data_IF_227165072833
#
_entry.id   IF_227165072833
#
_cell.length_a   1.000
_cell.length_b   1.000
_cell.length_c   1.000
_cell.angle_alpha   90.00
_cell.angle_beta   90.00
_cell.angle_gamma   90.00
#
_symmetry.space_group_name_H-M   'P 1'
#
loop_
_entity.id
_entity.type
_entity.pdbx_description
1 polymer ?
#
# COMPACT_ATOMS: atom_id res chain seq x y z
N UNK A 1 -31.45 -21.84 25.45
CA UNK A 1 -31.15 -21.63 24.02
C UNK A 1 -30.43 -20.22 24.01
N UNK A 2 -29.84 -20.41 23.49
CA UNK A 2 -28.72 -19.47 23.79
C UNK A 2 -27.30 -19.52 22.52
N UNK A 3 -27.43 -20.17 21.53
CA UNK A 3 -26.63 -20.25 20.17
C UNK A 3 -26.61 -19.34 19.01
N UNK A 4 -27.73 -18.30 19.58
CA UNK A 4 -27.61 -17.33 17.86
C UNK A 4 -26.59 -16.11 18.11
N UNK A 5 -26.04 -16.02 19.47
CA UNK A 5 -25.04 -14.26 19.85
C UNK A 5 -23.79 -14.97 19.15
N UNK A 6 -23.38 -16.25 19.01
CA UNK A 6 -22.48 -16.45 18.45
C UNK A 6 -22.09 -16.70 16.78
N UNK A 7 -23.20 -17.00 16.26
CA UNK A 7 -23.69 -16.84 14.57
C UNK A 7 -23.48 -15.01 14.44
N UNK A 8 -23.61 -14.20 14.91
CA UNK A 8 -23.35 -12.91 14.68
C UNK A 8 -22.39 -12.25 14.89
N UNK A 9 -21.42 -12.63 15.91
CA UNK A 9 -20.38 -12.51 16.05
C UNK A 9 -19.13 -12.50 15.36
N UNK A 10 -19.61 -13.96 14.13
CA UNK A 10 -18.87 -14.58 13.42
C UNK A 10 -18.63 -14.24 12.35
N UNK A 11 -20.06 -13.15 12.05
CA UNK A 11 -20.27 -12.56 10.47
C UNK A 11 -19.19 -10.83 10.85
N UNK A 12 -19.39 -10.20 12.05
CA UNK A 12 -18.69 -9.30 12.14
C UNK A 12 -17.03 -9.48 12.21
N UNK A 13 -16.52 -10.21 12.13
CA UNK A 13 -15.15 -10.56 12.35
C UNK A 13 -14.75 -10.73 11.24
N UNK A 14 -15.42 -11.76 10.38
CA UNK A 14 -15.02 -11.82 8.46
C UNK A 14 -15.72 -10.57 7.46
N UNK A 15 -16.50 -9.58 8.07
CA UNK A 15 -16.65 -8.21 7.23
C UNK A 15 -15.55 -7.14 7.69
N UNK A 16 -15.11 -7.47 9.04
CA UNK A 16 -13.62 -6.58 9.69
C UNK A 16 -12.43 -7.16 8.47
N UNK A 17 -12.23 -8.31 7.99
CA UNK A 17 -11.47 -9.11 7.28
C UNK A 17 -11.55 -8.41 5.94
N UNK A 18 -12.40 -8.60 5.14
CA UNK A 18 -12.88 -8.62 4.19
C UNK A 18 -12.81 -7.03 3.92
N UNK A 19 -12.95 -6.05 4.91
CA UNK A 19 -13.12 -4.55 4.10
C UNK A 19 -11.78 -4.11 4.79
N UNK A 20 -10.63 -4.65 5.43
CA UNK A 20 -9.82 -4.03 5.65
C UNK A 20 -8.57 -4.52 4.01
N UNK A 21 -8.88 -5.87 3.42
CA UNK A 21 -8.22 -5.15 2.20
C UNK A 21 -8.62 -4.53 1.24
N UNK A 22 -9.91 -4.04 0.82
CA UNK A 22 -10.42 -3.18 0.39
C UNK A 22 -9.96 -1.84 0.64
N UNK A 23 -9.61 -1.39 2.17
CA UNK A 23 -9.16 -0.13 2.46
C UNK A 23 -7.75 -0.55 2.09
N UNK A 24 -7.18 -1.15 2.31
CA UNK A 24 -5.57 -1.00 1.09
C UNK A 24 -5.75 -0.50 -0.16
N UNK A 25 -6.37 -1.02 -0.99
CA UNK A 25 -6.69 -0.38 -2.12
C UNK A 25 -7.31 0.68 -2.59
N UNK A 26 -8.30 1.35 -1.44
CA UNK A 26 -9.12 2.51 -1.62
C UNK A 26 -8.52 3.43 -0.98
N UNK A 27 -7.31 3.46 0.06
CA UNK A 27 -6.31 4.14 0.55
C UNK A 27 -5.65 4.97 -0.43
N UNK A 28 -5.14 3.83 -1.78
CA UNK A 28 -3.70 3.98 -2.10
C UNK A 28 -4.19 5.30 -3.67
N UNK A 29 -5.31 5.16 -3.72
CA UNK A 29 -5.77 5.78 -5.00
C UNK A 29 -6.28 7.29 -4.32
N UNK A 30 -6.88 7.38 -2.90
CA UNK A 30 -6.95 8.89 -2.17
C UNK A 30 -5.66 9.56 -1.89
N UNK A 31 -4.81 8.78 -1.30
CA UNK A 31 -3.28 9.02 -1.30
C UNK A 31 -2.56 9.87 -2.80
N UNK A 32 -3.08 9.01 -3.25
CA UNK A 32 -2.43 9.11 -5.00
C UNK A 32 -3.16 10.49 -5.37
N UNK A 33 -4.48 10.51 -5.51
CA UNK A 33 -5.49 12.08 -5.87
C UNK A 33 -5.30 13.36 -4.85
N UNK A 34 -4.11 12.88 -3.63
CA UNK A 34 -4.21 13.92 -2.85
C UNK A 34 -2.76 14.57 -3.41
N UNK A 35 -1.44 13.58 -3.68
CA UNK A 35 -0.47 13.73 -3.62
C UNK A 35 -0.25 14.66 -5.37
N UNK A 36 -1.08 14.12 -6.29
CA UNK A 36 -1.65 14.93 -7.53
C UNK A 36 -2.01 16.47 -6.94
N UNK A 37 -2.95 16.62 -6.31
CA UNK A 37 -3.75 18.28 -6.13
C UNK A 37 -2.53 18.88 -5.28
N UNK A 38 -1.80 18.28 -4.58
CA UNK A 38 -0.52 18.93 -3.74
C UNK A 38 0.57 19.27 -3.94
N UNK A 39 1.08 18.12 -4.96
CA UNK A 39 2.23 18.32 -5.70
C UNK A 39 3.48 17.40 -4.64
N UNK A 40 2.53 17.31 -3.78
CA UNK A 40 3.55 16.38 -2.23
C UNK A 40 4.50 15.36 -2.68
N UNK A 41 5.20 15.23 -3.17
CA UNK A 41 6.47 14.15 -3.11
C UNK A 41 6.61 13.65 -1.78
N UNK A 42 6.34 14.03 -0.60
CA UNK A 42 6.36 13.32 0.58
C UNK A 42 5.31 12.20 0.83
N UNK A 43 3.51 12.62 0.44
CA UNK A 43 2.88 12.04 0.33
C UNK A 43 2.39 10.72 -0.65
N UNK A 44 3.51 11.21 -1.78
CA UNK A 44 3.77 10.33 -3.26
C UNK A 44 4.39 8.95 -2.76
N UNK A 45 5.82 9.71 -2.00
CA UNK A 45 6.92 8.71 -1.12
C UNK A 45 6.24 7.63 -0.40
N UNK A 46 5.28 8.26 0.58
CA UNK A 46 4.41 7.04 1.05
C UNK A 46 3.38 6.18 0.81
N UNK A 47 2.92 6.74 -0.23
CA UNK A 47 1.56 6.08 -1.03
C UNK A 47 2.45 4.81 -1.80
N UNK A 48 3.70 5.28 -2.30
CA UNK A 48 4.77 3.78 -3.03
C UNK A 48 5.13 3.12 -1.99
N UNK A 49 5.08 3.84 -0.75
CA UNK A 49 5.54 2.42 0.39
C UNK A 49 4.24 1.95 1.23
N UNK A 50 3.40 2.31 0.91
CA UNK A 50 2.37 1.63 1.41
C UNK A 50 1.83 0.16 0.00
N UNK A 51 2.21 0.79 -1.08
CA UNK A 51 2.31 -0.75 -2.35
C UNK A 51 3.28 -1.34 -2.04
N UNK A 52 4.40 -1.18 -1.50
CA UNK A 52 5.35 -2.21 -1.21
C UNK A 52 4.82 -2.78 0.46
N UNK A 53 4.08 -2.80 0.80
CA UNK A 53 4.25 -3.00 1.98
C UNK A 53 2.81 -4.21 1.75
N UNK A 54 1.85 -4.02 1.10
CA UNK A 54 0.67 -4.99 0.42
C UNK A 54 1.41 -5.93 -0.25
N UNK A 55 2.73 -5.64 -1.33
CA UNK A 55 3.24 -6.71 -2.05
C UNK A 55 4.03 -7.68 -1.02
N UNK A 56 4.62 -6.92 0.11
CA UNK A 56 5.08 -7.80 0.98
C UNK A 56 4.37 -8.70 1.79
N UNK A 57 3.46 -8.41 2.06
CA UNK A 57 2.28 -9.17 3.06
C UNK A 57 1.91 -10.53 1.97
N UNK A 58 1.52 -9.72 0.65
CA UNK A 58 1.16 -10.94 -0.29
C UNK A 58 2.11 -11.80 -0.85
N UNK A 59 3.81 -11.45 -0.52
CA UNK A 59 5.06 -12.57 -1.55
C UNK A 59 4.82 -13.30 0.19
N UNK A 60 4.57 -12.89 1.76
CA UNK A 60 4.80 -13.46 2.76
C UNK A 60 3.75 -14.52 2.80
N UNK A 61 2.16 -13.93 2.49
CA UNK A 61 1.06 -15.08 2.67
C UNK A 61 1.81 -16.32 1.21
N UNK A 62 1.92 -15.55 0.05
CA UNK A 62 2.60 -16.99 -1.02
C UNK A 62 3.54 -18.07 -0.40
N UNK A 63 4.54 -17.32 0.24
CA UNK A 63 5.64 -18.07 0.77
C UNK A 63 4.98 -19.32 1.51
N UNK A 64 4.03 -18.63 2.34
CA UNK A 64 3.41 -19.49 3.64
C UNK A 64 2.43 -20.55 3.07
N UNK A 65 1.93 -20.37 1.90
CA UNK A 65 1.06 -21.55 1.18
C UNK A 65 1.82 -22.12 0.44
N UNK A 66 3.00 -22.18 0.45
CA UNK A 66 4.40 -23.41 -0.58
C UNK A 66 4.11 -24.44 0.91
N UNK A 67 4.27 -23.82 2.07
CA UNK A 67 4.69 -24.89 3.35
C UNK A 67 2.89 -26.31 3.26
N UNK A 68 3.46 -27.53 3.07
CA UNK A 68 2.41 -28.12 3.48
C UNK A 68 1.51 -28.32 4.65
N UNK A 69 0.24 -28.20 4.61
CA UNK A 69 -0.71 -28.34 5.90
C UNK A 69 -0.84 -29.83 6.28
N UNK A 70 0.05 -30.12 6.93
CA UNK A 70 0.21 -31.55 7.54
C UNK A 70 0.72 -31.96 9.12
N UNK A 71 0.55 -30.91 9.34
CA UNK A 71 1.32 -30.73 11.12
C UNK A 71 0.17 -31.51 11.78
N UNK A 72 0.52 -32.48 12.59
CA UNK A 72 -0.10 -32.60 14.24
C UNK A 72 -0.75 -31.57 15.07
N UNK A 73 -0.74 -30.29 14.56
CA UNK A 73 -1.59 -29.19 15.39
C UNK A 73 -2.67 -28.40 13.82
N UNK A 74 -3.61 -28.79 14.60
CA UNK A 74 -5.07 -28.41 13.67
C UNK A 74 -4.70 -26.75 13.47
N UNK A 75 -5.23 -26.28 12.64
CA UNK A 75 -5.19 -24.57 11.60
C UNK A 75 -6.38 -24.00 12.17
N UNK A 76 -6.07 -23.50 13.21
CA UNK A 76 -7.73 -22.46 13.52
C UNK A 76 -7.93 -21.06 12.69
N UNK A 77 -9.44 -21.22 13.04
CA UNK A 77 -9.77 -19.85 12.21
C UNK A 77 -8.86 -18.75 12.91
N UNK A 78 -9.07 -18.97 14.37
CA UNK A 78 -8.03 -17.88 15.24
C UNK A 78 -6.87 -17.45 14.56
N UNK A 79 -6.05 -18.48 14.85
CA UNK A 79 -4.83 -18.70 14.25
C UNK A 79 -4.14 -18.86 12.65
N UNK A 80 -5.36 -18.24 11.72
CA UNK A 80 -5.05 -17.86 10.43
C UNK A 80 -5.36 -16.31 10.83
N UNK A 81 -6.21 -15.84 11.52
CA UNK A 81 -6.73 -14.24 11.71
C UNK A 81 -5.42 -13.34 12.45
N UNK A 82 -5.12 -14.17 13.19
CA UNK A 82 -3.74 -13.87 14.00
C UNK A 82 -2.66 -13.62 13.41
N UNK A 83 -2.26 -14.61 12.34
CA UNK A 83 -1.19 -14.89 11.08
C UNK A 83 -1.53 -13.82 9.97
N UNK A 84 -2.71 -12.99 9.84
CA UNK A 84 -2.88 -12.29 8.20
C UNK A 84 -2.83 -11.22 9.55
N UNK A 85 -2.87 -10.62 10.54
CA UNK A 85 -2.55 -9.26 11.29
C UNK A 85 -1.31 -9.33 11.13
N UNK A 86 -0.59 -10.25 11.98
CA UNK A 86 1.19 -10.33 11.86
C UNK A 86 1.52 -9.53 10.94
N UNK A 87 1.27 -10.86 9.91
CA UNK A 87 1.67 -10.19 8.35
C UNK A 87 1.56 -9.24 7.80
N UNK A 88 0.29 -7.98 8.42
CA UNK A 88 0.24 -7.04 7.97
C UNK A 88 0.87 -6.15 8.64
N UNK A 89 1.39 -5.81 9.75
CA UNK A 89 2.17 -5.13 10.68
C UNK A 89 3.96 -5.63 10.25
N UNK A 90 4.24 -7.14 9.92
CA UNK A 90 5.52 -7.30 9.36
C UNK A 90 5.89 -6.29 7.75
N UNK A 91 4.75 -6.55 6.79
CA UNK A 91 4.93 -5.81 6.11
C UNK A 91 5.28 -4.56 5.78
N UNK A 92 4.08 -3.43 6.86
CA UNK A 92 4.74 -1.98 7.43
C UNK A 92 6.08 -1.62 7.83
N UNK A 93 6.39 -2.57 8.76
CA UNK A 93 7.85 -2.81 9.36
C UNK A 93 8.71 -3.14 7.93
N UNK A 94 8.65 -3.91 7.37
CA UNK A 94 9.95 -3.94 6.15
C UNK A 94 9.87 -2.93 4.84
N UNK A 95 8.63 -2.42 4.74
CA UNK A 95 8.35 -1.33 3.20
C UNK A 95 8.58 -0.05 3.95
N UNK A 96 9.03 0.10 5.37
CA UNK A 96 9.30 1.42 6.38
C UNK A 96 10.59 1.44 6.84
N UNK A 97 11.46 0.05 6.11
CA UNK A 97 12.74 0.05 7.30
C UNK A 97 13.62 0.59 5.60
N UNK A 98 14.58 1.20 6.19
CA UNK A 98 15.51 2.01 4.96
C UNK A 98 16.34 0.88 4.14
N UNK A 99 17.25 -0.42 4.68
CA UNK A 99 17.65 -1.47 5.03
C UNK A 99 16.81 -2.64 4.35
N UNK A 100 15.93 -2.94 4.74
CA UNK A 100 15.30 -3.91 4.63
C UNK A 100 14.45 -4.11 3.42
N UNK A 101 13.42 -2.90 3.30
CA UNK A 101 12.92 -2.91 1.95
C UNK A 101 13.63 -3.48 0.86
N UNK A 102 12.83 -3.98 -0.72
CA UNK A 102 12.85 -4.20 -1.83
C UNK A 102 13.06 -3.17 -2.98
N UNK A 103 13.01 -1.89 -2.22
CA UNK A 103 12.88 -1.23 -3.05
C UNK A 103 12.20 -0.34 -4.19
N UNK A 104 10.84 -1.62 -3.80
CA UNK A 104 9.43 -1.22 -5.02
C UNK A 104 9.28 -0.17 -4.97
N UNK A 105 9.34 1.05 -3.58
CA UNK A 105 8.58 2.33 -3.62
C UNK A 105 9.34 3.07 -4.44
N UNK A 106 10.66 3.00 -4.30
CA UNK A 106 11.42 4.16 -4.61
C UNK A 106 11.26 4.09 -6.28
N UNK A 107 11.53 2.80 -6.59
CA UNK A 107 11.19 2.50 -8.12
C UNK A 107 9.77 3.47 -8.55
N UNK A 108 8.50 2.83 -7.99
CA UNK A 108 7.22 2.86 -8.22
C UNK A 108 7.65 4.73 -8.42
N UNK A 109 8.22 5.80 -7.12
CA UNK A 109 8.05 6.84 -7.14
C UNK A 109 8.96 7.30 -7.99
N UNK A 110 9.93 7.15 -8.43
CA UNK A 110 10.57 7.56 -9.40
C UNK A 110 10.09 7.66 -11.30
N UNK A 111 9.10 6.86 -11.67
CA UNK A 111 8.10 6.31 -12.49
C UNK A 111 7.35 7.59 -12.42
N UNK A 112 6.08 7.33 -10.86
CA UNK A 112 5.01 8.68 -11.18
C UNK A 112 5.56 10.12 -10.56
N UNK A 113 6.88 10.36 -10.14
CA UNK A 113 7.73 11.79 -9.77
C UNK A 113 7.02 12.81 -11.12
N UNK A 114 7.67 12.20 -12.43
CA UNK A 114 7.23 12.84 -13.72
C UNK A 114 5.86 13.28 -14.35
N UNK A 115 5.31 12.83 -13.54
CA UNK A 115 4.02 12.23 -14.05
C UNK A 115 2.81 13.47 -12.58
N UNK A 116 3.44 13.53 -12.07
CA UNK A 116 2.84 14.12 -10.84
C UNK A 116 3.42 15.34 -10.97
N UNK A 117 4.74 15.95 -10.73
CA UNK A 117 5.06 17.44 -10.87
C UNK A 117 5.50 17.41 -12.48
N UNK A 118 4.72 18.18 -13.13
CA UNK A 118 4.45 18.27 -14.73
C UNK A 118 6.18 19.00 -14.93
N UNK A 119 7.04 18.42 -16.02
CA UNK A 119 7.82 18.63 -16.50
C UNK A 119 8.00 20.32 -16.46
N UNK A 120 8.97 20.81 -16.36
CA UNK A 120 9.10 22.88 -16.44
C UNK A 120 9.29 22.52 -17.77
N UNK A 121 7.79 23.41 -17.95
CA UNK A 121 7.67 23.75 -19.38
C UNK A 121 8.94 25.15 -19.95
N UNK A 122 9.79 24.29 -20.59
CA UNK A 122 11.15 25.20 -21.03
C UNK A 122 10.46 26.70 -22.14
N UNK A 123 9.46 26.80 -21.91
CA UNK A 123 8.76 27.79 -23.47
C UNK A 123 8.75 28.90 -22.58
N UNK A 124 8.36 29.41 -21.65
CA UNK A 124 8.52 31.10 -21.15
C UNK A 124 9.83 31.56 -21.52
N UNK A 125 11.07 31.26 -21.73
CA UNK A 125 12.20 32.40 -21.50
C UNK A 125 12.21 32.44 -23.18
N UNK A 126 11.68 32.39 -23.85
CA UNK A 126 11.89 33.23 -25.66
C UNK A 126 10.99 34.05 -25.76
N UNK A 127 10.37 34.38 -25.43
CA UNK A 127 9.22 35.76 -25.81
C UNK A 127 9.49 36.98 -25.15
N UNK A 128 10.42 37.03 -23.97
CA UNK A 128 10.99 38.42 -23.33
C UNK A 128 11.91 39.08 -24.00
N UNK A 129 12.94 38.66 -24.83
CA UNK A 129 13.91 39.76 -25.82
C UNK A 129 13.48 39.87 -27.02
N UNK A 130 12.52 39.91 -28.15
CA UNK A 130 11.83 40.57 -28.92
C UNK A 130 11.61 42.22 -29.05
N UNK A 131 11.24 42.77 -27.54
CA UNK A 131 10.45 43.97 -27.76
C UNK A 131 10.96 44.94 -27.24
N UNK A 132 12.68 45.33 -27.55
CA UNK A 132 13.35 46.56 -27.26
C UNK A 132 14.19 46.69 -29.11
N UNK A 133 13.54 46.71 -29.76
CA UNK A 133 14.17 47.41 -31.09
C UNK A 133 12.80 46.91 -32.08
N UNK A 134 12.14 47.86 -31.90
CA UNK A 134 11.63 49.08 -33.26
C UNK A 134 10.90 50.55 -32.33
#
# INVERSE_FOLDING_TARGET
MQIDSLSASSQHIRLKAENAWQQGQNNFKDILAQAEREQDNAKLKQACQEIEAMFVQHMLKQMRATVPKGGLIPESMASKMYQEMLDAEYSKLIASSPHHSLGIADLIYQQLKPQIVGQPNEQTQINEQTDERK
#
